data_IF_051770153774
#
_entry.id   IF_051770153774
#
_cell.length_a   1.000
_cell.length_b   1.000
_cell.length_c   1.000
_cell.angle_alpha   90.00
_cell.angle_beta   90.00
_cell.angle_gamma   90.00
#
_symmetry.space_group_name_H-M   'P 1'
#
loop_
_entity.id
_entity.type
_entity.pdbx_description
1 polymer ?
#
# COMPACT_ATOMS: atom_id res chain seq x y z
N UNK A 1 -9.88 -0.26 4.81
CA UNK A 1 -8.60 -0.44 4.82
C UNK A 1 -7.93 -0.81 5.53
N UNK A 2 -6.78 -2.10 6.02
CA UNK A 2 -6.27 -1.94 7.04
C UNK A 2 -4.69 -1.69 6.84
N UNK A 3 -4.32 -0.87 7.39
CA UNK A 3 -2.97 -0.58 6.90
C UNK A 3 -1.33 -0.61 8.14
N UNK A 4 -0.40 -1.32 7.63
CA UNK A 4 0.77 -0.96 9.10
C UNK A 4 1.24 -0.22 8.28
N UNK A 5 2.12 0.73 9.45
CA UNK A 5 3.11 1.24 9.45
C UNK A 5 4.38 1.18 10.74
N UNK A 6 5.31 1.50 9.91
CA UNK A 6 6.71 1.68 10.36
C UNK A 6 7.64 3.08 10.34
N UNK A 7 8.55 3.38 11.56
CA UNK A 7 9.36 5.16 11.10
C UNK A 7 8.30 5.63 11.75
N UNK A 8 9.22 7.08 12.56
CA UNK A 8 8.72 8.10 12.61
C UNK A 8 9.31 9.44 11.83
N UNK A 9 8.64 9.78 10.97
CA UNK A 9 9.37 10.41 9.50
C UNK A 9 10.47 10.00 8.78
N UNK A 10 10.57 10.80 7.76
CA UNK A 10 11.14 10.46 6.51
C UNK A 10 10.56 9.88 5.34
N UNK A 11 10.90 9.94 4.41
CA UNK A 11 10.80 10.07 2.90
C UNK A 11 9.56 8.73 2.60
N UNK A 12 8.10 8.67 2.60
CA UNK A 12 6.96 7.96 2.47
C UNK A 12 7.44 7.12 2.00
N UNK A 13 7.38 5.38 1.72
CA UNK A 13 7.33 4.46 0.63
C UNK A 13 6.03 3.73 0.82
N UNK A 14 5.27 3.46 0.17
CA UNK A 14 3.91 2.36 0.24
C UNK A 14 4.56 1.48 -0.75
N UNK A 15 4.26 -0.17 0.19
CA UNK A 15 4.45 -1.10 -0.85
C UNK A 15 2.98 -2.40 -0.87
N UNK A 16 2.88 -2.20 -2.45
CA UNK A 16 1.60 -2.87 -2.75
C UNK A 16 1.67 -4.32 -2.80
N UNK A 17 1.38 -5.14 -2.20
CA UNK A 17 2.06 -6.52 -2.23
C UNK A 17 0.81 -7.34 -3.32
N UNK A 18 1.49 -8.33 -4.16
CA UNK A 18 0.39 -8.89 -5.22
C UNK A 18 -0.33 -9.74 -4.95
N UNK A 19 -1.45 -10.08 -6.02
CA UNK A 19 -2.60 -11.08 -5.74
C UNK A 19 -2.39 -12.17 -4.82
N UNK A 20 -3.76 -12.50 -4.06
CA UNK A 20 -3.80 -13.15 -2.97
C UNK A 20 -2.51 -13.30 -1.67
N UNK A 21 -1.90 -12.26 -1.85
CA UNK A 21 -1.45 -11.54 -0.77
C UNK A 21 -1.64 -10.44 0.70
N UNK A 22 -0.89 -10.66 1.29
CA UNK A 22 -1.28 -9.39 2.58
C UNK A 22 0.12 -8.83 2.50
N UNK A 23 0.22 -7.85 3.69
CA UNK A 23 1.29 -7.23 4.04
C UNK A 23 2.44 -7.84 4.11
N UNK A 24 1.88 -9.13 4.83
CA UNK A 24 3.32 -9.68 5.35
C UNK A 24 4.73 -10.24 3.53
N UNK A 25 3.78 -9.90 2.49
CA UNK A 25 5.18 -10.02 1.41
C UNK A 25 6.21 -9.18 1.55
N UNK A 26 6.54 -8.07 2.65
CA UNK A 26 7.08 -7.41 2.88
C UNK A 26 7.87 -7.40 3.93
N UNK A 27 7.85 -8.39 4.85
CA UNK A 27 8.73 -8.48 5.88
C UNK A 27 9.71 -8.03 5.78
N UNK A 28 10.59 -8.77 5.06
CA UNK A 28 11.87 -8.76 4.52
C UNK A 28 12.65 -7.53 4.27
N UNK A 29 11.60 -6.61 3.65
CA UNK A 29 12.04 -5.62 3.38
C UNK A 29 11.93 -3.86 4.20
N UNK A 30 10.93 -4.30 5.03
CA UNK A 30 10.19 -3.19 6.43
C UNK A 30 11.66 -2.90 6.54
N UNK A 31 12.66 -4.02 8.14
CA UNK A 31 13.75 -3.47 8.52
C UNK A 31 14.50 -2.74 7.94
N UNK A 32 14.98 -2.96 6.18
CA UNK A 32 16.11 -2.64 5.40
C UNK A 32 15.67 -1.12 5.24
N UNK A 33 14.26 -0.67 4.72
CA UNK A 33 13.84 0.09 4.10
C UNK A 33 13.47 1.17 5.25
N UNK A 34 13.79 1.02 6.84
CA UNK A 34 13.45 2.01 7.99
C UNK A 34 15.21 2.24 8.43
N UNK A 35 16.02 1.70 8.24
CA UNK A 35 17.92 1.46 8.12
C UNK A 35 17.93 2.70 6.85
N UNK A 36 17.03 2.54 5.94
CA UNK A 36 17.23 3.17 5.21
C UNK A 36 16.89 5.17 5.03
N UNK A 37 16.55 4.60 6.17
CA UNK A 37 15.36 6.32 6.87
C UNK A 37 14.20 6.30 6.54
N UNK A 38 13.56 5.86 5.36
CA UNK A 38 11.94 5.56 5.11
C UNK A 38 11.52 5.73 5.99
N UNK A 39 9.66 6.04 5.91
CA UNK A 39 8.57 5.93 6.39
C UNK A 39 7.65 4.69 5.39
N UNK A 40 7.86 3.44 6.42
CA UNK A 40 7.33 2.43 5.22
C UNK A 40 5.81 2.29 5.46
N UNK A 41 5.19 2.11 4.99
CA UNK A 41 3.37 2.08 4.61
C UNK A 41 3.27 0.67 4.02
N UNK A 42 2.62 -0.37 4.26
CA UNK A 42 1.93 -1.30 3.65
C UNK A 42 0.39 -1.90 3.64
N UNK A 43 -0.61 -1.85 3.19
CA UNK A 43 -1.79 -1.79 2.94
C UNK A 43 -2.27 -3.26 3.12
N UNK A 44 -3.25 -4.27 3.31
CA UNK A 44 -3.54 -5.37 2.75
C UNK A 44 -4.54 -4.44 1.95
N UNK A 45 -4.43 -4.75 0.20
CA UNK A 45 -5.34 -4.57 -0.18
C UNK A 45 -6.94 -4.93 -0.13
N UNK A 46 -7.73 -4.20 -0.70
CA UNK A 46 -9.13 -4.07 -0.47
C UNK A 46 -10.03 -5.62 -0.93
N UNK A 47 -10.13 -6.60 0.00
CA UNK A 47 -10.66 -7.94 -0.03
C UNK A 47 -9.47 -8.82 -0.08
N UNK A 48 -8.19 -8.69 0.35
CA UNK A 48 -6.88 -9.26 0.53
C UNK A 48 -6.95 -9.09 1.92
N UNK A 49 -5.55 -10.24 2.65
CA UNK A 49 -5.44 -10.22 4.09
C UNK A 49 -6.59 -9.97 5.30
N UNK A 50 -6.10 -8.53 6.27
CA UNK A 50 -7.03 -8.63 7.31
C UNK A 50 -8.37 -7.20 6.84
N UNK A 51 -8.15 -6.87 5.45
CA UNK A 51 -8.52 -5.58 4.92
C UNK A 51 -10.53 -6.56 4.29
N UNK A 52 -11.60 -5.72 4.46
CA UNK A 52 -12.30 -6.12 4.00
C UNK A 52 -12.75 -5.99 2.45
N UNK A 53 -13.50 -6.08 2.03
CA UNK A 53 -13.65 -6.42 0.24
C UNK A 53 -14.43 -4.94 -0.32
N UNK A 54 -13.60 -4.31 -1.31
CA UNK A 54 -14.62 -3.22 -1.62
C UNK A 54 -16.13 -3.45 -1.67
N UNK A 55 -16.78 -2.38 -1.50
CA UNK A 55 -18.47 -2.04 -1.74
C UNK A 55 -19.14 -2.14 -2.52
N UNK A 56 -18.07 -1.91 -3.81
CA UNK A 56 -18.92 -2.21 -5.01
C UNK A 56 -17.14 -2.57 -6.34
N UNK A 57 -17.74 -3.05 -7.44
CA UNK A 57 -16.52 -4.12 -8.20
C UNK A 57 -16.17 -5.23 -7.80
N UNK A 58 -14.71 -6.19 -8.70
CA UNK A 58 -14.61 -7.58 -8.55
C UNK A 58 -13.32 -7.33 -8.83
N UNK A 59 -12.85 -6.31 -9.25
CA UNK A 59 -11.35 -6.85 -9.69
C UNK A 59 -10.32 -5.55 -9.96
N UNK A 60 -8.91 -5.19 -10.42
CA UNK A 60 -8.40 -4.40 -10.24
C UNK A 60 -8.54 -2.75 -10.06
N UNK A 61 -9.81 -2.62 -11.15
CA UNK A 61 -10.86 -1.74 -11.55
C UNK A 61 -10.87 -0.47 -9.98
N UNK A 62 -11.48 -1.57 -8.72
CA UNK A 62 -11.93 -1.51 -7.96
C UNK A 62 -11.20 -0.49 -6.54
N UNK A 63 -10.29 -0.84 -7.05
CA UNK A 63 -8.91 -0.86 -5.83
C UNK A 63 -8.23 0.59 -6.45
N UNK A 64 -8.41 1.45 -7.32
CA UNK A 64 -7.83 2.85 -7.20
C UNK A 64 -8.49 3.87 -6.24
N UNK A 65 -9.63 4.02 -6.71
CA UNK A 65 -10.47 5.52 -5.69
C UNK A 65 -10.54 4.52 -4.08
N UNK A 66 -10.67 4.05 -3.73
CA UNK A 66 -10.59 4.00 -2.19
C UNK A 66 -8.80 4.02 -1.80
N UNK A 67 -7.64 3.36 -3.20
CA UNK A 67 -7.05 3.47 -2.35
C UNK A 67 -6.21 5.18 -2.13
N UNK A 68 -6.38 5.79 -3.37
CA UNK A 68 -6.19 7.20 -3.20
C UNK A 68 -6.45 8.12 -2.21
N UNK A 69 -7.88 7.50 -1.52
CA UNK A 69 -8.84 7.99 -0.60
C UNK A 69 -8.06 7.77 0.82
N UNK A 70 -7.61 6.65 0.69
CA UNK A 70 -6.59 6.54 1.92
C UNK A 70 -5.38 6.82 2.32
N UNK A 71 -4.37 6.79 0.72
CA UNK A 71 -3.09 7.89 1.03
C UNK A 71 -3.59 9.34 0.90
N UNK A 72 -4.57 9.59 0.32
CA UNK A 72 -4.84 11.15 0.74
C UNK A 72 -4.90 11.91 2.35
N UNK A 73 -6.00 10.80 3.02
CA UNK A 73 -6.36 10.53 4.27
C UNK A 73 -4.96 10.27 5.25
N UNK A 74 -4.15 10.01 4.48
CA UNK A 74 -2.66 9.25 6.24
C UNK A 74 -1.97 10.09 5.86
N UNK A 75 -1.59 10.52 4.28
CA UNK A 75 -0.11 11.41 3.91
C UNK A 75 -0.01 12.65 3.75
N UNK A 76 -1.73 12.74 3.50
CA UNK A 76 -2.00 14.57 2.68
C UNK A 76 -1.42 14.56 1.33
N UNK A 77 -1.13 16.06 1.36
CA UNK A 77 0.16 15.62 -0.22
C UNK A 77 1.36 15.75 -0.32
N UNK A 78 1.79 15.08 0.61
CA UNK A 78 3.05 14.25 0.79
C UNK A 78 3.51 13.53 -0.27
N UNK A 79 4.14 14.18 -0.79
CA UNK A 79 4.95 12.94 -2.36
C UNK A 79 5.17 11.51 -1.90
N UNK A 80 5.06 10.56 -2.55
CA UNK A 80 5.45 9.23 -1.85
C UNK A 80 6.07 8.29 -3.07
N UNK A 81 7.01 7.39 -2.54
CA UNK A 81 7.44 6.44 -3.23
C UNK A 81 6.07 5.30 -3.62
N UNK A 82 6.11 4.69 -4.60
CA UNK A 82 4.98 3.89 -4.61
C UNK A 82 6.07 2.51 -5.50
N UNK A 83 5.29 1.21 -4.45
CA UNK A 83 6.29 -0.18 -5.16
C UNK A 83 5.41 -1.45 -4.89
N UNK A 84 5.34 -1.63 -6.00
CA UNK A 84 4.34 -2.60 -6.45
C UNK A 84 4.60 -3.81 -7.29
N UNK A 85 4.34 -5.41 -6.30
CA UNK A 85 4.87 -6.55 -7.10
C UNK A 85 3.16 -6.95 -7.95
N UNK A 86 3.83 -7.61 -9.03
CA UNK A 86 2.57 -8.64 -9.53
C UNK A 86 1.19 -7.61 -9.53
N UNK A 87 -0.27 -7.93 -9.23
CA UNK A 87 -1.35 -7.11 -8.75
C UNK A 87 -0.95 -5.88 -8.39
N UNK A 88 -0.28 -6.21 -7.29
CA UNK A 88 0.07 -5.07 -6.48
C UNK A 88 0.88 -3.64 -7.58
N UNK A 89 1.70 -4.06 -9.04
CA UNK A 89 1.97 -3.00 -9.75
C UNK A 89 0.73 -2.57 -10.30
N UNK A 90 0.10 -3.21 -10.60
CA UNK A 90 -1.22 -2.79 -11.59
C UNK A 90 -1.93 -1.71 -10.87
N UNK A 91 -2.23 -1.93 -9.56
CA UNK A 91 -3.22 -0.55 -8.79
C UNK A 91 -2.02 0.60 -8.19
N UNK A 92 -0.87 0.33 -8.32
CA UNK A 92 0.17 1.33 -8.18
C UNK A 92 0.39 2.57 -9.48
N UNK A 93 0.13 2.00 -10.53
CA UNK A 93 -0.11 2.33 -11.86
C UNK A 93 -1.03 3.26 -12.04
N UNK A 94 -1.73 2.77 -11.80
CA UNK A 94 -3.68 3.14 -11.60
C UNK A 94 -4.05 4.73 -10.99
N UNK A 95 -3.19 4.63 -9.86
CA UNK A 95 -2.84 6.18 -8.76
C UNK A 95 -1.54 6.84 -9.10
N UNK A 96 -0.68 6.43 -9.98
CA UNK A 96 0.18 7.49 -9.98
C UNK A 96 -0.25 8.47 -10.77
#
# INVERSE_FOLDING_TARGET
MLWRSWGDGGDPVVLFHGGSGSWNHWVRNIVPLLEAGRQVWVPDLPGFGDSASPPSGGDADALPAPMEAALRTLLGDTAVDLVGFSFGTMVATFIA
#
